data_IF_550805820223
#
_entry.id   IF_550805820223
#
_cell.length_a   1.000
_cell.length_b   1.000
_cell.length_c   1.000
_cell.angle_alpha   90.00
_cell.angle_beta   90.00
_cell.angle_gamma   90.00
#
_symmetry.space_group_name_H-M   'P 1'
#
loop_
_entity.id
_entity.type
_entity.pdbx_description
1 polymer ?
#
# COMPACT_ATOMS: atom_id res chain seq x y z
N UNK A 1 7.76 13.25 -13.65
CA UNK A 1 7.19 13.70 -14.71
C UNK A 1 7.05 15.22 -14.69
N UNK A 2 6.68 15.80 -15.93
CA UNK A 2 6.38 17.03 -15.67
C UNK A 2 4.62 17.30 -15.55
N UNK A 3 3.90 16.36 -15.39
CA UNK A 3 2.81 16.57 -14.95
C UNK A 3 2.88 15.80 -13.63
N UNK A 4 1.66 15.97 -12.81
CA UNK A 4 1.02 15.47 -11.74
C UNK A 4 0.67 14.20 -12.02
N UNK A 5 0.88 12.87 -11.42
CA UNK A 5 0.73 11.73 -11.41
C UNK A 5 -0.50 11.03 -10.44
N UNK A 6 -0.66 11.44 -9.09
CA UNK A 6 -1.47 11.22 -8.25
C UNK A 6 -1.64 12.21 -7.30
N UNK A 7 -2.59 12.52 -6.95
CA UNK A 7 -3.05 13.69 -6.20
C UNK A 7 -4.53 13.65 -5.03
N UNK A 8 -4.58 13.80 -4.26
CA UNK A 8 -5.68 13.67 -3.08
C UNK A 8 -5.79 12.42 -2.84
N UNK A 9 -6.93 12.34 -1.76
CA UNK A 9 -7.45 10.96 -0.93
C UNK A 9 -8.08 9.83 -1.54
N UNK A 10 -7.12 8.66 -1.20
CA UNK A 10 -7.62 7.59 -2.09
C UNK A 10 -8.36 6.02 -0.79
N UNK A 11 -8.77 5.47 -1.34
CA UNK A 11 -9.21 4.05 -0.73
C UNK A 11 -8.38 2.97 -1.34
N UNK A 12 -7.13 2.46 -0.79
CA UNK A 12 -6.80 0.93 -1.28
C UNK A 12 -7.26 -0.21 -0.53
N UNK A 13 -7.17 -1.31 -1.25
CA UNK A 13 -6.94 -2.82 -0.52
C UNK A 13 -5.86 -3.29 -0.68
N UNK A 14 -5.18 -3.84 0.32
CA UNK A 14 -4.23 -4.90 0.35
C UNK A 14 -4.07 -6.19 -0.84
N UNK A 15 -3.19 -6.34 -1.56
CA UNK A 15 -3.64 -7.36 -2.63
C UNK A 15 -2.98 -8.63 -2.22
N UNK A 16 -2.01 -8.70 -1.24
CA UNK A 16 -1.63 -9.68 -0.46
C UNK A 16 -1.56 -9.53 0.65
N UNK A 17 -1.02 -10.70 1.61
CA UNK A 17 -0.60 -10.36 2.91
C UNK A 17 0.87 -9.92 3.13
N UNK A 18 0.63 -8.98 4.12
CA UNK A 18 1.52 -8.25 4.73
C UNK A 18 1.87 -7.54 6.07
N UNK A 19 2.95 -7.25 6.52
CA UNK A 19 3.04 -6.77 8.24
C UNK A 19 1.85 -5.78 8.22
N UNK A 20 0.91 -5.20 7.24
CA UNK A 20 -0.05 -3.96 7.49
C UNK A 20 -0.92 -4.81 7.86
N UNK A 21 -1.67 -6.07 7.15
CA UNK A 21 -2.99 -6.85 7.32
C UNK A 21 -2.86 -7.73 6.19
N UNK A 22 -3.60 -8.63 6.42
CA UNK A 22 -3.99 -9.60 5.30
C UNK A 22 -4.33 -9.14 3.96
N UNK A 23 -4.44 -10.10 3.04
CA UNK A 23 -5.20 -9.58 1.80
C UNK A 23 -6.42 -9.24 2.13
N UNK A 24 -7.12 -8.06 1.35
CA UNK A 24 -8.58 -7.87 1.40
C UNK A 24 -8.52 -6.35 2.60
N UNK A 25 -7.30 -6.23 3.43
CA UNK A 25 -7.57 -5.07 4.42
C UNK A 25 -7.66 -3.72 3.95
N UNK A 26 -8.79 -3.15 4.06
CA UNK A 26 -9.16 -1.55 3.32
C UNK A 26 -8.13 -0.76 3.61
N UNK A 27 -7.64 0.19 3.51
CA UNK A 27 -6.52 1.00 3.81
C UNK A 27 -6.99 2.71 3.13
N UNK A 28 -6.79 3.82 3.77
CA UNK A 28 -6.82 5.19 3.65
C UNK A 28 -5.70 5.88 3.69
N UNK A 29 -5.73 7.01 2.81
CA UNK A 29 -4.18 7.60 2.21
C UNK A 29 -4.49 8.66 1.37
N UNK A 30 -3.42 8.90 1.22
CA UNK A 30 -3.22 10.20 -0.14
C UNK A 30 -2.08 9.87 -1.01
N UNK A 31 -2.64 10.61 -1.91
CA UNK A 31 -1.16 10.18 -3.04
C UNK A 31 -1.08 12.56 -3.23
N UNK A 32 0.38 12.08 -3.16
CA UNK A 32 0.47 13.76 -4.14
C UNK A 32 2.08 12.85 -5.03
N UNK A 33 2.16 13.10 -6.05
CA UNK A 33 3.81 12.10 -6.53
C UNK A 33 3.26 12.81 -7.97
N UNK A 34 4.66 13.23 -8.72
CA UNK A 34 4.71 13.41 -10.13
C UNK A 34 5.82 12.58 -11.08
N UNK A 35 6.39 11.49 -9.98
CA UNK A 35 6.94 10.46 -10.60
C UNK A 35 6.36 8.94 -10.60
N UNK A 36 6.77 8.69 -11.45
CA UNK A 36 5.97 7.17 -11.50
C UNK A 36 6.68 6.23 -11.85
N UNK A 37 6.32 4.78 -11.07
CA UNK A 37 7.31 3.24 -11.30
C UNK A 37 6.97 2.85 -12.51
N UNK A 38 7.83 2.58 -13.15
CA UNK A 38 8.12 1.54 -14.23
C UNK A 38 9.03 0.03 -13.86
N UNK A 39 8.33 -0.98 -13.78
CA UNK A 39 8.23 -2.17 -13.61
C UNK A 39 8.84 -2.91 -14.49
N UNK A 40 10.10 -3.72 -14.83
CA UNK A 40 11.17 -4.03 -15.95
C UNK A 40 9.88 -5.34 -16.19
N UNK A 41 9.84 -6.14 -15.21
CA UNK A 41 8.81 -7.28 -15.22
C UNK A 41 7.90 -7.45 -14.44
N UNK A 42 7.01 -8.36 -14.06
CA UNK A 42 6.01 -8.30 -13.32
C UNK A 42 6.03 -8.20 -11.85
N UNK A 43 5.28 -8.02 -11.05
CA UNK A 43 5.68 -7.50 -10.11
C UNK A 43 4.28 -7.28 -8.94
N UNK A 44 4.59 -7.46 -7.71
CA UNK A 44 3.85 -8.10 -6.61
C UNK A 44 3.12 -5.93 -6.55
N UNK A 45 1.89 -6.49 -6.46
CA UNK A 45 1.20 -4.40 -6.52
C UNK A 45 1.18 -5.04 -4.90
N UNK A 46 1.19 -3.86 -3.85
CA UNK A 46 1.02 -3.71 -2.38
C UNK A 46 -0.67 -3.53 -2.34
N UNK A 47 -1.17 -2.75 -3.28
CA UNK A 47 -2.71 -2.46 -3.38
C UNK A 47 -3.29 -2.34 -4.63
N UNK A 48 -4.44 -2.51 -4.63
CA UNK A 48 -5.27 -2.14 -5.51
C UNK A 48 -5.69 -1.00 -4.97
N UNK A 49 -5.96 0.48 -5.85
CA UNK A 49 -6.32 1.77 -5.38
C UNK A 49 -7.79 1.66 -5.92
N UNK A 50 -8.52 2.55 -5.64
CA UNK A 50 -9.94 3.03 -6.01
C UNK A 50 -10.29 4.65 -5.67
N UNK A 51 -10.84 5.15 -6.79
CA UNK A 51 -11.29 6.26 -6.99
C UNK A 51 -13.38 6.60 -6.50
N UNK A 52 -13.69 6.65 -5.77
CA UNK A 52 -14.85 6.50 -5.37
C UNK A 52 -14.68 4.95 -5.38
N UNK A 53 -15.93 4.69 -5.53
CA UNK A 53 -16.84 2.88 -5.70
C UNK A 53 -15.71 1.99 -6.99
N UNK A 54 -15.10 2.72 -7.87
CA UNK A 54 -14.42 2.06 -9.21
C UNK A 54 -12.87 1.69 -8.70
N UNK A 55 -12.76 0.88 -8.93
CA UNK A 55 -10.92 0.42 -9.32
C UNK A 55 -10.33 1.17 -10.15
N UNK A 56 -9.28 1.78 -9.47
CA UNK A 56 -8.42 2.40 -10.72
C UNK A 56 -7.15 1.93 -10.98
N UNK A 57 -6.68 1.69 -10.04
CA UNK A 57 -5.29 0.89 -10.85
C UNK A 57 -4.92 -0.41 -9.61
N UNK A 58 -3.94 -1.35 -9.92
CA UNK A 58 -2.69 -1.67 -9.29
C UNK A 58 -1.72 -0.77 -8.66
N UNK A 59 -0.98 -0.41 -7.29
CA UNK A 59 -0.08 0.15 -6.99
C UNK A 59 0.43 -0.41 -6.30
N UNK A 60 1.63 0.14 -6.27
CA UNK A 60 3.02 -0.24 -5.13
C UNK A 60 3.68 -1.59 -5.86
N UNK A 61 4.33 -1.74 -4.17
CA UNK A 61 5.14 -2.98 -4.72
C UNK A 61 5.02 -4.02 -3.24
N UNK A 62 5.06 -5.16 -2.89
CA UNK A 62 4.79 -5.74 -1.80
C UNK A 62 5.39 -7.23 -2.22
N UNK A 63 6.35 -7.51 -0.97
CA UNK A 63 6.82 -8.44 -1.19
C UNK A 63 7.56 -8.69 0.36
N UNK A 64 7.56 -9.92 0.84
CA UNK A 64 8.11 -10.53 2.40
C UNK A 64 7.77 -9.40 3.53
N UNK A 65 9.36 -8.44 3.77
CA UNK A 65 8.80 -6.93 4.79
C UNK A 65 8.59 -5.82 4.25
N UNK A 66 8.33 -6.18 2.67
CA UNK A 66 8.32 -4.69 2.23
C UNK A 66 7.16 -4.32 1.06
N UNK A 67 6.78 -3.09 2.11
CA UNK A 67 5.41 -2.16 1.31
C UNK A 67 5.81 -1.13 0.91
N UNK A 68 6.62 -0.98 -0.14
CA UNK A 68 6.37 0.59 -1.17
C UNK A 68 5.43 0.73 -1.73
N UNK A 69 4.87 2.24 -1.81
CA UNK A 69 4.02 2.50 -2.53
C UNK A 69 3.83 4.44 -2.14
N UNK A 70 2.82 5.09 -3.20
CA UNK A 70 2.72 6.71 -3.67
C UNK A 70 1.42 6.74 -1.73
N UNK A 71 0.78 5.75 -2.28
CA UNK A 71 -0.40 5.95 -0.86
C UNK A 71 0.07 5.93 0.50
N UNK A 72 0.69 7.40 0.66
CA UNK A 72 0.85 8.12 1.82
C UNK A 72 -0.36 7.35 2.89
N UNK A 73 0.10 6.22 3.98
CA UNK A 73 -1.39 5.65 5.00
C UNK A 73 -1.36 6.90 5.94
N UNK A 74 -2.79 6.37 6.10
CA UNK A 74 -3.25 7.36 7.40
C UNK A 74 -3.55 6.42 8.42
N UNK A 75 -2.55 7.07 9.34
CA UNK A 75 -2.85 5.41 10.73
C UNK A 75 -4.08 6.31 11.66
N UNK A 76 -4.04 7.65 11.11
CA UNK A 76 -4.93 8.29 12.32
C UNK A 76 -6.61 7.41 11.91
N UNK A 77 -7.12 6.45 12.41
CA UNK A 77 -8.19 5.81 12.25
C UNK A 77 -8.39 4.61 12.03
N UNK A 78 -6.85 3.90 12.16
CA UNK A 78 -6.72 2.56 11.15
C UNK A 78 -5.93 1.84 11.68
N UNK A 79 -5.74 2.37 13.33
CA UNK A 79 -4.79 1.43 15.05
C UNK A 79 -4.60 0.09 13.99
N UNK A 80 -5.50 -0.48 13.73
CA UNK A 80 -5.13 -2.17 13.64
C UNK A 80 -4.18 -2.20 12.36
N UNK A 81 -4.02 -1.58 11.41
CA UNK A 81 -2.60 -1.11 10.74
C UNK A 81 -1.30 -1.31 11.62
N UNK A 82 -1.29 -0.32 12.90
CA UNK A 82 -0.10 -0.35 13.54
C UNK A 82 -0.02 -1.91 14.24
N UNK A 83 -1.19 -2.69 14.87
CA UNK A 83 -1.63 -3.38 15.61
C UNK A 83 -0.76 -4.56 14.97
N UNK A 84 -1.39 -4.87 13.47
CA UNK A 84 -0.54 -5.83 12.53
C UNK A 84 1.09 -6.04 12.89
N UNK A 85 0.96 -4.59 12.26
CA UNK A 85 2.65 -4.30 12.20
C UNK A 85 3.39 -4.52 13.39
N UNK A 86 3.06 -4.26 14.69
CA UNK A 86 3.65 -4.72 15.85
C UNK A 86 3.64 -6.38 16.05
N UNK A 87 2.89 -6.82 15.74
CA UNK A 87 2.32 -8.23 15.98
C UNK A 87 3.64 -9.25 14.90
N UNK A 88 3.37 -8.64 13.86
CA UNK A 88 4.43 -8.83 12.06
C UNK A 88 5.36 -9.38 12.84
N UNK A 89 6.49 -8.43 13.85
CA UNK A 89 7.65 -8.75 14.00
C UNK A 89 8.23 -9.73 15.09
N UNK A 90 7.04 -10.34 15.50
CA UNK A 90 7.23 -11.82 16.38
C UNK A 90 8.03 -13.02 15.11
N UNK A 91 7.80 -13.48 14.10
CA UNK A 91 7.98 -14.35 13.27
C UNK A 91 9.36 -14.28 12.01
N UNK A 92 10.71 -13.50 12.75
CA UNK A 92 12.00 -13.24 11.95
C UNK A 92 13.08 -12.66 12.79
N UNK A 93 12.91 -12.86 13.80
CA UNK A 93 14.76 -13.05 14.31
C UNK A 93 15.11 -14.01 14.96
N UNK A 94 15.42 -15.33 13.98
CA UNK A 94 16.14 -16.25 14.39
C UNK A 94 17.31 -16.11 13.36
N UNK A 95 18.66 -15.54 14.16
CA UNK A 95 19.73 -15.36 13.38
C UNK A 95 20.78 -15.54 15.22
#
# INVERSE_FOLDING_TARGET
TTRLQGIGYRRGVLHEDTFLGPRGTTVQGHEFHYSRVIFDQEFPPAYELFKGDQSARMEGYAQDNIVASYLHLHFSGQSELLENWFSSRSRRIDV
#
